data_IF_424863208640
#
_entry.id   IF_424863208640
#
_cell.length_a   1.000
_cell.length_b   1.000
_cell.length_c   1.000
_cell.angle_alpha   90.00
_cell.angle_beta   90.00
_cell.angle_gamma   90.00
#
_symmetry.space_group_name_H-M   'P 1'
#
loop_
_entity.id
_entity.type
_entity.pdbx_description
1 polymer ?
#
# COMPACT_ATOMS: atom_id res chain seq x y z
N UNK A 1 49.57 -15.69 30.82
CA UNK A 1 49.97 -14.80 31.48
C UNK A 1 49.34 -14.71 32.87
N UNK A 2 50.39 -14.12 33.69
CA UNK A 2 49.95 -13.93 35.30
C UNK A 2 48.79 -12.99 35.57
N UNK A 3 48.20 -12.98 37.05
CA UNK A 3 47.29 -12.28 37.49
C UNK A 3 47.51 -10.74 37.49
N UNK A 4 49.22 -10.22 37.40
CA UNK A 4 49.46 -9.62 37.28
C UNK A 4 49.58 -8.42 36.19
N UNK A 5 50.21 -9.32 34.62
CA UNK A 5 50.17 -9.08 33.74
C UNK A 5 48.43 -9.05 33.37
N UNK A 6 47.71 -9.63 33.40
CA UNK A 6 46.59 -9.74 33.02
C UNK A 6 45.86 -8.34 33.25
N UNK A 7 45.90 -8.09 34.76
CA UNK A 7 45.46 -6.65 35.05
C UNK A 7 45.63 -5.72 34.57
N UNK A 8 47.28 -5.26 34.50
CA UNK A 8 47.30 -4.54 33.12
C UNK A 8 46.74 -4.02 32.16
N UNK A 9 46.62 -5.42 31.62
CA UNK A 9 46.06 -5.35 29.80
C UNK A 9 44.70 -5.49 29.81
N UNK A 10 44.13 -5.98 30.73
CA UNK A 10 42.59 -5.29 31.03
C UNK A 10 42.11 -4.36 31.28
N UNK A 11 42.60 -3.42 32.08
CA UNK A 11 42.52 -2.38 33.21
C UNK A 11 41.35 -2.35 34.14
N UNK A 12 41.41 -4.27 34.68
CA UNK A 12 40.62 -4.81 35.73
C UNK A 12 41.27 -5.27 37.09
N UNK A 13 40.87 -4.73 38.47
CA UNK A 13 41.82 -4.53 39.36
C UNK A 13 41.92 -6.06 39.94
N UNK A 14 42.65 -6.98 40.46
CA UNK A 14 43.13 -8.31 40.51
C UNK A 14 41.85 -9.26 41.40
N UNK A 15 41.48 -8.10 42.69
CA UNK A 15 40.02 -8.61 43.08
C UNK A 15 38.71 -8.73 42.38
N UNK A 16 38.83 -7.80 41.46
CA UNK A 16 37.23 -7.92 40.28
C UNK A 16 37.67 -9.27 39.69
N UNK A 17 39.21 -9.19 39.11
CA UNK A 17 38.98 -10.55 38.19
C UNK A 17 38.53 -11.99 39.45
N UNK A 18 39.05 -12.18 40.03
CA UNK A 18 38.57 -12.95 41.06
C UNK A 18 37.34 -13.08 41.68
N UNK A 19 36.47 -12.22 41.40
CA UNK A 19 35.34 -11.82 41.86
C UNK A 19 34.19 -12.04 40.81
N UNK A 20 34.96 -12.04 39.51
CA UNK A 20 34.28 -12.74 37.94
C UNK A 20 34.70 -14.32 38.32
N UNK A 21 35.40 -14.87 37.96
CA UNK A 21 35.60 -16.11 38.68
C UNK A 21 34.25 -16.53 39.24
N UNK A 22 34.23 -16.27 40.98
CA UNK A 22 33.46 -16.67 41.75
C UNK A 22 32.31 -16.54 41.71
N UNK A 23 32.01 -15.85 40.44
CA UNK A 23 30.64 -15.56 39.99
C UNK A 23 29.97 -16.38 38.65
N UNK A 24 31.25 -16.82 38.05
CA UNK A 24 31.31 -18.24 37.59
C UNK A 24 31.34 -17.39 36.07
N UNK A 25 31.37 -16.15 35.61
CA UNK A 25 31.64 -15.39 34.66
C UNK A 25 33.03 -16.46 33.62
N UNK A 26 33.74 -16.77 34.08
CA UNK A 26 35.28 -16.79 34.03
C UNK A 26 35.90 -18.47 34.46
N UNK A 27 35.96 -19.19 33.98
CA UNK A 27 36.58 -20.01 33.75
C UNK A 27 38.52 -20.35 33.55
N UNK A 28 39.29 -19.77 34.99
CA UNK A 28 40.81 -19.77 34.44
C UNK A 28 41.39 -21.54 34.28
N UNK A 29 42.38 -21.80 33.79
CA UNK A 29 42.76 -23.28 33.84
C UNK A 29 44.42 -22.93 34.77
N UNK A 30 44.41 -23.56 36.04
CA UNK A 30 45.69 -24.12 36.57
C UNK A 30 46.39 -24.42 36.06
N UNK A 31 48.11 -24.04 35.91
CA UNK A 31 48.96 -24.28 35.43
C UNK A 31 49.47 -25.57 36.65
N UNK A 32 50.36 -26.50 35.45
CA UNK A 32 51.23 -27.37 36.57
C UNK A 32 51.97 -26.66 38.18
N UNK A 33 52.07 -25.93 38.14
CA UNK A 33 52.45 -24.83 39.38
C UNK A 33 51.48 -24.67 40.26
N UNK A 34 50.02 -25.54 39.97
CA UNK A 34 48.81 -24.76 40.78
C UNK A 34 48.53 -23.34 40.51
N UNK A 35 49.17 -22.55 39.80
CA UNK A 35 48.88 -20.92 40.09
C UNK A 35 47.66 -20.60 38.57
N UNK A 36 47.09 -19.60 38.82
CA UNK A 36 45.99 -19.36 37.48
C UNK A 36 47.14 -18.52 36.68
N UNK A 37 46.49 -19.34 35.03
CA UNK A 37 47.60 -19.09 34.08
C UNK A 37 46.10 -18.28 33.04
N UNK A 38 46.45 -17.27 32.43
CA UNK A 38 45.44 -16.64 31.59
C UNK A 38 45.82 -17.11 30.44
N UNK A 39 44.96 -17.02 29.95
CA UNK A 39 45.37 -17.14 27.94
C UNK A 39 44.36 -15.71 27.78
N UNK A 40 45.04 -15.62 26.10
CA UNK A 40 43.97 -14.37 25.52
C UNK A 40 42.91 -14.58 24.88
N UNK A 41 41.82 -15.34 24.96
CA UNK A 41 40.79 -15.84 25.63
C UNK A 41 40.15 -15.27 26.75
N UNK A 42 40.68 -15.58 27.67
CA UNK A 42 40.29 -14.87 28.97
C UNK A 42 40.17 -13.54 28.78
N UNK A 43 41.23 -12.57 28.69
CA UNK A 43 41.49 -11.49 28.19
C UNK A 43 40.84 -10.16 27.43
N UNK A 44 40.30 -11.25 26.12
CA UNK A 44 39.27 -10.82 25.48
C UNK A 44 37.63 -11.04 26.07
N UNK A 45 37.54 -11.94 27.16
CA UNK A 45 36.36 -12.35 27.81
C UNK A 45 37.01 -10.90 28.72
N UNK A 46 37.48 -11.05 29.77
CA UNK A 46 37.42 -9.85 30.81
C UNK A 46 37.19 -8.94 29.97
N UNK A 47 37.84 -8.35 29.16
CA UNK A 47 37.61 -6.77 27.96
C UNK A 47 36.48 -6.54 27.93
N UNK A 48 35.54 -7.55 27.59
CA UNK A 48 34.07 -7.61 26.89
C UNK A 48 33.32 -7.82 28.15
N UNK A 49 33.30 -8.28 29.23
CA UNK A 49 32.53 -8.33 30.22
C UNK A 49 32.50 -6.87 31.11
N UNK A 50 33.83 -5.70 31.04
CA UNK A 50 34.52 -4.88 31.60
C UNK A 50 33.55 -3.97 30.96
N UNK A 51 33.49 -3.81 29.23
CA UNK A 51 32.33 -2.84 28.44
C UNK A 51 31.20 -3.26 28.57
N UNK A 52 30.54 -3.94 29.02
CA UNK A 52 29.19 -4.35 29.13
C UNK A 52 28.79 -4.12 30.33
N UNK A 53 29.82 -4.08 31.75
CA UNK A 53 30.13 -3.53 32.58
C UNK A 53 29.52 -1.90 32.82
N UNK A 54 30.57 -1.19 31.67
CA UNK A 54 30.19 0.09 31.69
C UNK A 54 29.15 0.54 30.96
N UNK A 55 28.98 -0.24 30.53
CA UNK A 55 27.55 -0.06 29.44
C UNK A 55 26.14 -0.25 30.41
N UNK A 56 26.73 -0.34 31.92
CA UNK A 56 25.31 -0.76 33.12
C UNK A 56 24.80 -2.22 33.03
N UNK A 57 25.60 -2.89 32.35
CA UNK A 57 24.63 -4.51 32.23
C UNK A 57 24.65 -5.06 33.54
N UNK A 58 24.30 -5.49 34.19
CA UNK A 58 24.47 -6.32 35.05
C UNK A 58 25.16 -7.46 35.07
N UNK A 59 25.67 -7.88 36.08
CA UNK A 59 26.58 -9.30 36.35
C UNK A 59 25.73 -10.46 36.37
N UNK A 60 24.78 -10.35 36.32
CA UNK A 60 23.44 -11.41 36.06
C UNK A 60 23.45 -11.55 34.38
N UNK A 61 23.15 -10.63 34.40
CA UNK A 61 22.39 -10.36 32.62
C UNK A 61 23.37 -11.05 31.92
N UNK A 62 24.97 -10.51 32.00
CA UNK A 62 26.13 -11.18 31.56
C UNK A 62 26.14 -12.76 31.63
N UNK A 63 26.16 -13.09 32.62
CA UNK A 63 25.91 -14.54 33.06
C UNK A 63 24.93 -15.39 32.50
N UNK A 64 23.96 -14.33 32.62
CA UNK A 64 22.47 -14.97 31.16
C UNK A 64 23.19 -15.17 29.65
N UNK A 65 24.18 -14.37 29.35
CA UNK A 65 24.87 -14.55 28.15
C UNK A 65 26.24 -15.59 27.69
N UNK A 66 26.47 -15.79 29.19
CA UNK A 66 27.80 -16.98 29.66
C UNK A 66 26.86 -18.10 29.19
N UNK A 67 25.86 -18.16 29.90
CA UNK A 67 25.48 -19.87 30.64
C UNK A 67 24.35 -20.06 29.47
N UNK A 68 24.71 -19.23 28.29
CA UNK A 68 23.65 -19.55 26.64
C UNK A 68 22.25 -19.21 27.03
N UNK A 69 21.75 -19.06 28.29
CA UNK A 69 19.81 -18.22 27.97
C UNK A 69 19.81 -17.75 27.06
N UNK A 70 20.71 -16.25 26.74
CA UNK A 70 20.22 -14.91 25.81
C UNK A 70 21.19 -15.13 25.07
N UNK A 71 21.05 -14.81 24.07
CA UNK A 71 22.31 -14.59 23.03
C UNK A 71 23.06 -12.43 23.78
N UNK A 72 24.45 -12.62 23.30
CA UNK A 72 24.81 -11.07 23.68
C UNK A 72 23.73 -10.28 22.74
N UNK A 73 23.24 -10.58 21.89
CA UNK A 73 22.48 -9.31 20.74
C UNK A 73 21.61 -9.10 21.20
N UNK A 74 20.77 -10.10 22.07
CA UNK A 74 19.30 -9.59 22.98
C UNK A 74 20.01 -9.07 24.13
N UNK A 75 20.67 -9.25 24.91
CA UNK A 75 21.46 -8.69 25.97
C UNK A 75 21.38 -6.99 25.47
N UNK A 76 22.66 -6.84 24.44
CA UNK A 76 22.83 -5.44 24.04
C UNK A 76 21.06 -4.83 23.91
N UNK A 77 20.42 -4.91 22.73
CA UNK A 77 19.46 -4.55 22.75
C UNK A 77 18.20 -3.82 23.57
N UNK A 78 18.22 -5.00 24.83
CA UNK A 78 17.70 -4.83 26.01
C UNK A 78 17.97 -3.39 26.85
N UNK A 79 19.74 -3.09 26.78
CA UNK A 79 20.51 -2.69 27.20
C UNK A 79 20.02 -1.08 26.81
N UNK A 80 20.28 -0.98 25.39
CA UNK A 80 19.76 0.41 24.32
C UNK A 80 18.59 0.46 24.77
N UNK A 81 17.52 -0.33 25.01
CA UNK A 81 16.10 0.33 25.17
C UNK A 81 15.78 0.48 26.58
N UNK A 82 16.88 -0.29 27.39
CA UNK A 82 16.85 0.43 28.77
C UNK A 82 17.47 2.12 29.08
N UNK A 83 18.48 2.17 28.31
CA UNK A 83 18.78 3.47 28.21
C UNK A 83 18.23 4.68 27.49
N UNK A 84 18.02 4.04 26.23
CA UNK A 84 16.92 4.90 25.20
C UNK A 84 15.67 5.52 26.43
N UNK A 85 15.06 4.75 26.58
CA UNK A 85 14.11 5.07 27.91
C UNK A 85 14.55 6.53 28.81
N UNK A 86 15.63 5.83 29.48
CA UNK A 86 16.18 6.41 30.62
C UNK A 86 16.73 7.80 29.83
N UNK A 87 17.34 8.54 28.74
CA UNK A 87 17.72 9.42 27.78
C UNK A 87 16.65 9.99 27.72
N UNK A 88 15.03 10.12 27.17
CA UNK A 88 13.95 10.24 27.29
C UNK A 88 13.39 11.04 28.49
N UNK A 89 13.63 9.85 29.82
CA UNK A 89 13.12 10.73 31.07
C UNK A 89 13.94 12.02 31.44
N UNK A 90 15.24 11.71 31.36
CA UNK A 90 15.95 13.24 31.60
C UNK A 90 16.01 13.96 30.52
N UNK A 91 15.38 13.90 28.99
CA UNK A 91 15.70 14.94 28.33
C UNK A 91 13.84 15.33 28.09
N UNK A 92 13.02 14.77 28.61
CA UNK A 92 12.09 15.81 29.28
C UNK A 92 11.73 16.24 30.48
N UNK A 93 12.81 15.52 31.71
CA UNK A 93 12.86 16.69 33.12
C UNK A 93 13.76 17.74 32.86
N UNK A 94 14.61 17.53 31.34
CA UNK A 94 15.47 18.81 30.98
C UNK A 94 13.68 20.05 30.56
N UNK A 95 13.55 19.43 29.61
CA UNK A 95 12.09 20.36 29.18
C UNK A 95 11.32 21.04 29.92
N UNK A 96 10.97 20.52 31.59
CA UNK A 96 10.33 21.07 32.61
C UNK A 96 11.38 22.02 33.19
N UNK A 97 12.38 21.94 33.53
CA UNK A 97 13.77 22.38 33.90
C UNK A 97 13.81 23.78 33.07
N UNK A 98 13.57 23.26 31.95
CA UNK A 98 13.79 24.97 30.63
C UNK A 98 12.47 25.80 31.05
N UNK A 99 11.49 24.97 31.14
CA UNK A 99 9.97 26.37 31.29
C UNK A 99 9.72 26.53 32.69
N UNK A 100 10.25 25.80 33.40
CA UNK A 100 10.41 26.53 34.86
C UNK A 100 11.47 27.57 34.95
N UNK A 101 12.53 27.43 34.59
CA UNK A 101 13.87 28.74 34.07
C UNK A 101 12.52 29.55 33.45
N UNK A 102 12.17 29.41 32.54
CA UNK A 102 11.34 30.90 31.86
C UNK A 102 10.47 31.31 32.30
N UNK A 103 10.02 30.62 33.31
CA UNK A 103 8.36 30.62 33.94
C UNK A 103 8.54 31.54 35.36
N UNK A 104 9.75 30.88 35.98
CA UNK A 104 9.98 31.61 37.25
C UNK A 104 9.66 33.02 37.80
N UNK A 105 9.63 34.00 36.48
CA UNK A 105 9.54 35.25 36.98
C UNK A 105 7.86 35.59 37.85
N UNK A 106 6.74 34.85 37.23
CA UNK A 106 5.80 34.73 37.90
C UNK A 106 5.28 33.80 38.39
N UNK A 107 5.72 33.80 39.99
CA UNK A 107 5.50 33.03 41.32
C UNK A 107 3.68 32.71 40.76
N UNK A 108 3.29 31.64 40.26
CA UNK A 108 1.91 30.95 40.08
C UNK A 108 1.95 29.76 40.52
N UNK A 109 1.43 29.31 41.94
CA UNK A 109 1.33 27.90 42.50
C UNK A 109 0.76 27.45 41.67
N UNK A 110 -0.11 28.00 40.60
CA UNK A 110 -0.99 26.26 40.02
C UNK A 110 0.01 26.09 38.34
N UNK A 111 1.05 26.72 38.25
CA UNK A 111 2.17 26.39 37.18
C UNK A 111 2.85 24.85 37.89
N UNK A 112 3.38 25.36 38.91
CA UNK A 112 4.26 24.08 40.26
C UNK A 112 2.91 23.16 40.38
N UNK A 113 1.89 23.26 40.47
CA UNK A 113 1.39 21.49 40.43
C UNK A 113 0.82 21.56 39.31
N UNK A 114 0.57 21.83 37.99
CA UNK A 114 1.06 21.40 36.75
C UNK A 114 2.12 20.40 36.05
N UNK A 115 3.28 20.87 36.66
CA UNK A 115 4.75 20.50 36.50
C UNK A 115 4.54 19.44 36.90
N UNK A 116 4.16 19.41 38.47
CA UNK A 116 3.94 17.97 39.55
C UNK A 116 3.17 17.12 38.64
N UNK A 117 1.67 17.29 38.85
CA UNK A 117 1.13 16.62 37.87
C UNK A 117 2.04 15.64 36.85
N UNK A 118 2.36 16.21 35.56
CA UNK A 118 3.16 16.43 34.72
C UNK A 118 3.81 14.97 34.96
N UNK A 119 4.82 15.13 35.72
CA UNK A 119 6.09 14.52 36.36
C UNK A 119 5.49 13.25 37.06
N UNK A 120 4.28 12.98 37.50
CA UNK A 120 3.76 11.90 37.65
C UNK A 120 2.85 11.54 37.16
N UNK A 121 2.75 11.74 35.77
CA UNK A 121 2.09 11.30 34.90
C UNK A 121 2.79 10.47 33.91
N UNK A 122 4.44 11.07 33.95
CA UNK A 122 5.29 10.58 33.19
C UNK A 122 5.96 9.18 33.88
N UNK A 123 6.00 9.37 35.09
CA UNK A 123 6.64 8.10 35.94
C UNK A 123 5.03 6.83 35.72
N UNK A 124 4.06 6.86 34.92
CA UNK A 124 3.48 6.32 35.16
C UNK A 124 3.82 5.03 33.75
N UNK A 125 3.20 3.56 33.56
CA UNK A 125 3.64 2.53 32.73
C UNK A 125 2.53 3.39 31.55
N UNK A 126 1.48 4.12 32.01
CA UNK A 126 0.71 3.88 30.50
C UNK A 126 1.44 4.76 29.87
N UNK A 127 1.68 5.89 30.37
CA UNK A 127 2.35 7.42 29.66
C UNK A 127 3.53 6.53 28.94
N UNK A 128 4.65 5.95 29.43
CA UNK A 128 5.58 5.11 28.78
C UNK A 128 5.14 4.28 27.42
N UNK A 129 3.82 3.38 27.70
CA UNK A 129 3.52 2.89 26.51
C UNK A 129 2.81 3.61 25.31
N UNK A 130 2.48 4.46 25.93
CA UNK A 130 1.84 5.87 24.83
C UNK A 130 3.06 6.23 24.21
N UNK A 131 4.06 6.61 25.15
CA UNK A 131 5.42 7.24 24.21
C UNK A 131 6.02 6.33 23.26
N UNK A 132 6.18 5.38 23.83
CA UNK A 132 6.66 3.87 22.93
C UNK A 132 6.05 4.03 21.78
N UNK A 133 4.26 3.74 21.71
CA UNK A 133 3.61 3.88 20.35
C UNK A 133 3.47 5.49 19.98
N UNK A 134 3.79 6.39 20.34
CA UNK A 134 3.94 7.45 19.54
C UNK A 134 5.51 7.42 18.83
N UNK A 135 6.54 7.41 19.53
CA UNK A 135 7.68 7.01 18.87
C UNK A 135 7.93 5.80 17.65
N UNK A 136 6.83 4.92 17.60
CA UNK A 136 6.87 3.90 16.96
C UNK A 136 5.81 4.70 15.46
N UNK A 137 5.01 5.44 16.01
CA UNK A 137 4.08 6.63 15.04
C UNK A 137 4.91 7.22 14.26
N UNK A 138 5.85 7.87 14.90
CA UNK A 138 6.43 8.93 14.21
C UNK A 138 7.63 8.27 13.49
N UNK A 139 8.17 7.19 13.71
CA UNK A 139 8.87 6.43 12.41
C UNK A 139 8.39 6.16 11.32
N UNK A 140 8.99 6.73 10.55
CA UNK A 140 8.10 6.64 8.98
C UNK A 140 8.06 4.76 8.88
N UNK A 141 6.81 4.69 8.45
CA UNK A 141 6.69 3.18 7.87
C UNK A 141 7.50 2.76 6.59
N UNK A 142 7.91 1.90 6.32
CA UNK A 142 8.33 1.46 5.03
C UNK A 142 7.37 2.08 3.82
N UNK A 143 6.05 2.08 3.83
CA UNK A 143 5.19 2.63 3.13
C UNK A 143 5.55 4.20 2.85
N UNK A 144 5.89 5.19 3.69
CA UNK A 144 6.49 6.68 3.61
C UNK A 144 7.33 6.17 2.62
N UNK A 145 8.48 5.11 2.73
CA UNK A 145 9.71 5.16 1.53
C UNK A 145 9.12 4.73 0.61
N UNK A 146 8.18 3.88 0.11
CA UNK A 146 7.74 3.18 -1.17
C UNK A 146 7.08 4.83 -1.68
N UNK A 147 6.18 4.84 -0.73
CA UNK A 147 5.07 6.51 -1.64
C UNK A 147 6.37 7.35 -2.20
N UNK A 148 6.95 7.64 -0.71
CA UNK A 148 7.72 8.65 -1.48
C UNK A 148 8.83 8.21 -2.57
N UNK A 149 9.39 6.98 -2.63
CA UNK A 149 10.01 6.50 -4.28
C UNK A 149 8.96 6.61 -5.26
N UNK A 150 8.14 6.30 -5.10
CA UNK A 150 6.59 6.27 -6.13
C UNK A 150 6.44 7.71 -6.75
N UNK A 151 6.08 9.01 -6.34
CA UNK A 151 6.07 10.16 -6.10
C UNK A 151 7.31 10.49 -6.71
N UNK A 152 8.51 10.47 -6.23
CA UNK A 152 9.93 10.82 -6.26
C UNK A 152 10.42 10.18 -7.94
N UNK A 153 10.01 8.88 -8.40
CA UNK A 153 10.29 8.17 -9.92
C UNK A 153 9.54 8.81 -11.17
N UNK A 154 9.12 9.93 -10.41
CA UNK A 154 8.04 9.95 -11.81
C UNK A 154 9.15 11.14 -12.64
N UNK A 155 9.68 12.50 -12.50
CA UNK A 155 10.49 13.17 -13.20
C UNK A 155 11.09 12.18 -14.37
N UNK A 156 12.28 11.29 -12.85
CA UNK A 156 12.72 10.26 -13.75
C UNK A 156 12.52 8.78 -14.92
N UNK A 157 11.28 9.02 -14.65
CA UNK A 157 10.43 7.66 -15.97
C UNK A 157 10.34 8.73 -16.78
N UNK A 158 9.50 9.78 -16.38
CA UNK A 158 9.03 10.80 -17.60
C UNK A 158 10.19 11.30 -18.49
N UNK A 159 11.93 11.64 -17.72
CA UNK A 159 12.84 12.03 -18.29
C UNK A 159 13.28 10.59 -19.40
N UNK A 160 13.13 9.27 -18.92
CA UNK A 160 13.57 8.28 -19.81
C UNK A 160 12.20 8.21 -21.32
N UNK A 161 11.21 7.95 -20.82
CA UNK A 161 10.15 8.32 -21.82
C UNK A 161 10.12 9.45 -22.73
N UNK A 162 10.90 10.54 -22.14
CA UNK A 162 10.97 11.37 -23.93
C UNK A 162 12.55 11.58 -24.01
N UNK A 163 13.69 10.85 -23.58
CA UNK A 163 14.72 10.14 -24.14
C UNK A 163 14.45 9.45 -25.28
N UNK A 164 13.38 8.19 -24.63
CA UNK A 164 13.30 7.11 -25.98
C UNK A 164 12.43 7.67 -27.17
N UNK A 165 11.13 9.19 -26.86
CA UNK A 165 10.83 9.16 -27.66
C UNK A 165 11.67 10.78 -29.04
N UNK A 166 12.30 10.65 -28.75
CA UNK A 166 12.85 11.98 -29.53
C UNK A 166 12.70 13.51 -29.48
N UNK A 167 12.06 13.27 -28.33
CA UNK A 167 10.96 14.82 -27.74
C UNK A 167 11.80 15.76 -26.51
N UNK A 168 11.93 16.77 -27.60
CA UNK A 168 13.35 17.37 -26.62
C UNK A 168 12.91 18.93 -25.63
N UNK A 169 11.64 18.84 -26.05
CA UNK A 169 11.03 19.99 -24.91
C UNK A 169 11.49 19.66 -23.62
N UNK A 170 11.96 20.80 -22.49
CA UNK A 170 12.32 21.35 -21.22
C UNK A 170 13.43 19.89 -20.80
N UNK A 171 14.00 19.45 -21.99
CA UNK A 171 14.88 17.86 -21.28
C UNK A 171 15.89 18.46 -20.18
N UNK A 172 16.58 19.70 -20.12
CA UNK A 172 17.28 20.55 -19.43
C UNK A 172 16.77 20.39 -17.69
N UNK A 173 15.45 20.70 -18.05
CA UNK A 173 14.92 21.03 -16.84
C UNK A 173 14.66 19.75 -15.77
N UNK A 174 14.04 18.73 -16.88
CA UNK A 174 13.84 17.50 -16.30
C UNK A 174 14.79 16.25 -16.01
N UNK A 175 16.14 16.78 -16.33
CA UNK A 175 17.31 15.96 -16.33
C UNK A 175 17.75 16.90 -14.90
N UNK A 176 18.00 17.95 -14.37
CA UNK A 176 18.00 18.53 -12.93
C UNK A 176 17.18 18.09 -11.81
N UNK A 177 15.78 18.15 -12.21
CA UNK A 177 14.44 17.44 -11.42
C UNK A 177 15.12 15.97 -11.27
N UNK A 178 15.56 14.99 -12.14
CA UNK A 178 15.91 13.56 -12.09
C UNK A 178 17.06 13.39 -11.18
N UNK A 179 18.14 14.14 -11.47
CA UNK A 179 18.90 14.03 -10.70
C UNK A 179 18.94 15.04 -8.52
N UNK A 180 18.21 15.58 -8.75
CA UNK A 180 17.61 16.22 -7.25
C UNK A 180 16.62 15.07 -6.63
N UNK A 181 15.84 13.80 -7.47
CA UNK A 181 14.94 13.35 -6.96
C UNK A 181 15.77 11.86 -6.39
N UNK A 182 16.89 11.22 -7.47
CA UNK A 182 17.77 10.43 -7.29
C UNK A 182 18.73 10.63 -5.51
N UNK A 183 18.93 12.30 -5.68
CA UNK A 183 19.99 12.41 -4.14
C UNK A 183 18.65 12.40 -3.38
N UNK A 184 17.48 12.65 -3.57
CA UNK A 184 16.68 12.90 -2.40
C UNK A 184 16.36 11.45 -2.06
N UNK A 185 16.40 10.28 -3.36
CA UNK A 185 15.99 8.56 -3.10
C UNK A 185 16.82 7.98 -2.18
N UNK A 186 18.34 8.59 -2.25
CA UNK A 186 19.74 7.36 -1.93
C UNK A 186 19.26 8.43 -0.58
N UNK A 187 18.85 9.26 0.09
CA UNK A 187 19.18 10.06 1.44
C UNK A 187 17.91 9.05 2.20
N UNK A 188 16.87 9.39 1.61
CA UNK A 188 15.64 8.24 2.34
C UNK A 188 16.23 7.13 2.18
N UNK A 189 16.25 6.28 1.16
CA UNK A 189 16.87 4.75 1.80
C UNK A 189 18.01 4.68 2.38
N UNK A 190 18.83 5.70 2.12
CA UNK A 190 19.95 5.47 3.09
C UNK A 190 19.35 5.76 4.79
N UNK A 191 18.79 6.68 4.87
CA UNK A 191 17.80 6.98 6.60
C UNK A 191 17.11 5.36 6.96
N UNK A 192 16.47 4.93 5.82
CA UNK A 192 15.67 3.83 6.19
C UNK A 192 16.57 2.74 6.36
N UNK A 193 18.01 1.89 5.96
CA UNK A 193 18.68 1.09 5.83
C UNK A 193 19.65 1.59 7.58
N UNK A 194 19.91 2.43 7.47
CA UNK A 194 20.48 3.06 9.09
C UNK A 194 19.77 2.62 10.11
N UNK A 195 18.53 2.69 9.97
CA UNK A 195 17.86 2.65 11.34
C UNK A 195 16.93 1.38 11.14
N UNK A 196 17.13 0.63 10.03
CA UNK A 196 16.33 -0.69 10.08
C UNK A 196 16.97 -1.84 10.70
N UNK A 197 18.36 -1.48 11.51
CA UNK A 197 18.71 -2.14 11.83
C UNK A 197 18.26 -2.60 13.78
N UNK A 198 17.73 -1.40 14.05
CA UNK A 198 17.55 -1.68 15.74
C UNK A 198 16.18 -2.05 15.80
N UNK A 199 15.84 -3.13 15.11
CA UNK A 199 14.23 -4.05 15.27
C UNK A 199 14.21 -4.95 14.31
N UNK A 200 15.29 -5.81 14.16
CA UNK A 200 15.62 -7.40 13.36
C UNK A 200 14.21 -8.50 14.03
N UNK A 201 13.86 -8.47 15.32
CA UNK A 201 13.18 -9.28 15.74
C UNK A 201 11.86 -9.26 15.81
N UNK A 202 11.14 -7.66 16.17
CA UNK A 202 10.06 -7.76 15.48
C UNK A 202 9.75 -7.46 14.00
N UNK A 203 10.78 -7.51 12.92
CA UNK A 203 10.19 -7.20 11.53
C UNK A 203 9.67 -8.03 10.39
N UNK A 204 10.12 -9.65 11.33
CA UNK A 204 9.34 -10.75 10.46
C UNK A 204 7.90 -10.03 9.96
N UNK A 205 7.05 -9.73 11.04
CA UNK A 205 5.78 -9.26 10.75
C UNK A 205 4.90 -8.37 10.21
N UNK A 206 6.08 -7.15 10.69
CA UNK A 206 5.89 -6.04 9.64
C UNK A 206 5.67 -5.86 7.92
N UNK A 207 6.67 -6.81 7.39
CA UNK A 207 6.80 -7.09 6.04
C UNK A 207 5.48 -8.07 5.19
N UNK A 208 4.66 -8.64 6.68
CA UNK A 208 3.46 -9.65 6.23
C UNK A 208 2.48 -8.60 5.57
N UNK A 209 2.23 -7.49 6.50
CA UNK A 209 1.48 -6.53 6.74
C UNK A 209 1.67 -5.96 5.03
N UNK A 210 2.87 -5.68 4.81
CA UNK A 210 3.22 -4.80 3.41
C UNK A 210 3.24 -5.38 2.46
N UNK A 211 3.37 -6.96 2.38
CA UNK A 211 3.08 -7.55 1.01
C UNK A 211 1.74 -8.08 0.88
N UNK A 212 0.53 -7.77 2.24
CA UNK A 212 -0.58 -8.19 2.12
C UNK A 212 -1.74 -7.14 1.16
N UNK A 213 -1.93 -5.73 1.54
CA UNK A 213 -2.44 -5.18 0.92
C UNK A 213 -2.00 -5.32 -1.08
N UNK A 214 -0.85 -5.05 -1.68
CA UNK A 214 -0.57 -5.43 -2.77
C UNK A 214 -0.94 -7.03 -3.08
N UNK A 215 -1.00 -7.76 -2.33
CA UNK A 215 -0.81 -9.59 -2.69
C UNK A 215 -2.47 -8.89 -2.79
N UNK A 216 -3.15 -8.18 -1.89
CA UNK A 216 -4.83 -8.87 -2.01
C UNK A 216 -5.62 -7.68 -3.06
N UNK A 217 -4.73 -6.49 -3.15
CA UNK A 217 -4.98 -6.05 -4.30
C UNK A 217 -5.16 -6.38 -6.03
N UNK A 218 -4.24 -7.32 -6.01
CA UNK A 218 -3.40 -8.09 -7.33
C UNK A 218 -4.87 -9.32 -7.26
N UNK A 219 -5.05 -10.11 -6.27
CA UNK A 219 -5.92 -11.30 -6.00
C UNK A 219 -7.39 -10.76 -6.73
N UNK A 220 -7.81 -9.42 -6.29
CA UNK A 220 -8.75 -8.54 -7.02
C UNK A 220 -8.90 -8.28 -8.30
N UNK A 221 -7.74 -8.09 -8.61
CA UNK A 221 -7.74 -7.47 -9.97
C UNK A 221 -7.48 -8.80 -10.74
N UNK A 222 -7.16 -10.13 -10.16
CA UNK A 222 -6.93 -11.14 -10.68
C UNK A 222 -8.52 -11.65 -10.87
N UNK A 223 -9.12 -11.51 -10.07
CA UNK A 223 -10.75 -11.61 -9.91
C UNK A 223 -11.55 -10.96 -11.39
N UNK A 224 -11.25 -9.97 -11.35
CA UNK A 224 -11.81 -9.12 -12.85
C UNK A 224 -11.88 -9.52 -13.64
N UNK A 225 -10.26 -9.78 -13.82
CA UNK A 225 -10.47 -10.53 -15.12
C UNK A 225 -10.48 -11.47 -15.80
N UNK A 226 -10.49 -12.64 -14.91
CA UNK A 226 -11.19 -13.67 -14.74
C UNK A 226 -12.71 -13.55 -15.31
N UNK A 227 -13.32 -12.55 -14.40
CA UNK A 227 -15.05 -12.69 -14.72
C UNK A 227 -15.20 -12.04 -16.25
N UNK A 228 -13.64 -10.99 -16.82
CA UNK A 228 -14.27 -10.44 -18.19
C UNK A 228 -13.83 -11.30 -19.00
N UNK A 229 -12.52 -12.31 -19.16
CA UNK A 229 -12.18 -13.44 -19.64
C UNK A 229 -13.16 -14.14 -19.83
N UNK A 230 -14.28 -14.53 -18.71
CA UNK A 230 -15.08 -15.71 -18.73
C UNK A 230 -16.91 -14.86 -19.34
N UNK A 231 -16.82 -13.74 -19.61
CA UNK A 231 -17.43 -13.14 -20.50
C UNK A 231 -17.47 -13.43 -22.01
N UNK A 232 -15.83 -12.67 -22.26
CA UNK A 232 -15.52 -13.14 -23.91
C UNK A 232 -15.94 -14.53 -23.90
N UNK A 233 -15.45 -15.21 -23.21
CA UNK A 233 -15.49 -17.12 -23.98
C UNK A 233 -16.89 -17.28 -23.98
N UNK A 234 -17.55 -16.80 -22.72
CA UNK A 234 -19.14 -17.21 -23.11
C UNK A 234 -20.24 -16.63 -23.76
N UNK A 235 -20.19 -15.27 -24.16
CA UNK A 235 -21.11 -14.44 -24.95
C UNK A 235 -20.48 -13.83 -26.45
N UNK A 236 -19.34 -13.75 -26.23
CA UNK A 236 -18.29 -13.58 -27.67
C UNK A 236 -18.23 -14.32 -28.99
N UNK A 237 -19.06 -14.45 -29.49
CA UNK A 237 -18.61 -15.14 -31.32
C UNK A 237 -18.06 -14.72 -31.75
N UNK A 238 -17.05 -14.80 -33.46
CA UNK A 238 -16.64 -14.20 -34.19
C UNK A 238 -17.19 -13.28 -34.69
N UNK A 239 -16.97 -12.10 -35.37
CA UNK A 239 -17.85 -11.06 -36.15
C UNK A 239 -18.33 -10.03 -35.51
N UNK A 240 -18.74 -9.90 -33.96
CA UNK A 240 -19.14 -8.66 -33.24
C UNK A 240 -18.51 -7.55 -33.30
N UNK A 241 -19.05 -6.29 -33.74
CA UNK A 241 -18.01 -5.08 -33.84
C UNK A 241 -17.98 -4.77 -32.57
N UNK A 242 -18.75 -4.69 -31.19
CA UNK A 242 -18.47 -3.61 -30.25
C UNK A 242 -19.41 -5.21 -29.21
N UNK A 243 -19.17 -4.60 -27.82
CA UNK A 243 -20.10 -4.93 -26.41
C UNK A 243 -19.89 -4.52 -25.74
N UNK A 244 -21.19 -4.19 -24.92
CA UNK A 244 -20.82 -3.35 -23.53
C UNK A 244 -21.54 -4.23 -22.16
N UNK A 245 -21.46 -3.77 -21.29
CA UNK A 245 -22.13 -4.03 -20.13
C UNK A 245 -22.61 -3.41 -19.36
N UNK A 246 -23.79 -3.43 -19.02
CA UNK A 246 -24.37 -2.67 -17.59
C UNK A 246 -23.57 -2.23 -16.40
N UNK A 247 -23.22 -0.82 -16.33
CA UNK A 247 -22.51 0.22 -15.11
C UNK A 247 -22.31 -0.95 -14.01
N UNK A 248 -23.87 -1.63 -13.08
CA UNK A 248 -24.04 -2.56 -12.24
C UNK A 248 -23.11 -3.58 -12.49
N UNK A 249 -22.79 -4.38 -13.51
CA UNK A 249 -22.26 -5.59 -14.02
C UNK A 249 -20.96 -5.31 -13.97
N UNK A 250 -20.12 -3.64 -14.18
CA UNK A 250 -18.57 -3.93 -14.07
C UNK A 250 -18.45 -3.48 -12.79
N UNK A 251 -19.21 -2.33 -11.71
CA UNK A 251 -18.68 -1.94 -10.44
C UNK A 251 -18.84 -3.18 -9.42
N UNK A 252 -20.13 -4.56 -9.72
CA UNK A 252 -20.12 -5.05 -8.81
C UNK A 252 -18.96 -6.25 -8.59
N UNK A 253 -17.92 -6.71 -9.54
CA UNK A 253 -16.81 -7.07 -9.55
C UNK A 253 -15.41 -6.58 -8.46
N UNK A 254 -15.98 -5.47 -8.47
CA UNK A 254 -14.79 -4.97 -7.43
C UNK A 254 -15.28 -5.14 -5.88
N UNK A 255 -16.51 -5.52 -5.37
CA UNK A 255 -17.24 -6.42 -4.38
C UNK A 255 -16.05 -7.11 -3.88
N UNK A 256 -15.32 -7.75 -4.61
CA UNK A 256 -14.65 -9.09 -4.63
C UNK A 256 -13.24 -8.68 -4.24
N UNK A 257 -12.43 -7.61 -4.52
CA UNK A 257 -11.58 -6.73 -4.34
C UNK A 257 -11.88 -6.06 -2.75
N UNK A 258 -12.52 -5.63 -2.36
CA UNK A 258 -13.35 -5.24 -1.06
C UNK A 258 -13.42 -6.80 -0.09
N UNK A 259 -13.52 -7.57 -0.33
CA UNK A 259 -14.16 -9.34 0.68
C UNK A 259 -12.55 -9.08 -0.10
N UNK A 260 -12.01 -9.81 -0.44
CA UNK A 260 -10.44 -9.92 -0.62
C UNK A 260 -9.75 -9.29 0.02
N UNK A 261 -9.60 -7.67 0.19
CA UNK A 261 -9.03 -6.93 1.04
C UNK A 261 -9.33 -7.34 2.79
N UNK A 262 -10.52 -7.49 3.32
CA UNK A 262 -10.99 -8.03 4.76
C UNK A 262 -10.70 -9.31 5.26
N UNK A 263 -10.77 -10.20 4.00
CA UNK A 263 -10.79 -11.80 4.63
C UNK A 263 -9.31 -11.82 4.58
N UNK A 264 -8.03 -11.50 3.80
CA UNK A 264 -7.22 -11.56 4.13
C UNK A 264 -6.19 -10.34 5.00
N UNK A 265 -6.72 -9.55 5.17
CA UNK A 265 -6.51 -8.57 6.76
C UNK A 265 -6.94 -8.96 8.01
N UNK A 266 -7.77 -9.92 7.99
CA UNK A 266 -8.90 -10.95 9.26
C UNK A 266 -7.92 -11.61 9.36
N UNK A 267 -7.03 -12.87 8.26
CA UNK A 267 -5.82 -13.75 7.96
C UNK A 267 -4.94 -13.34 9.21
N UNK A 268 -4.33 -12.00 8.43
CA UNK A 268 -3.21 -11.64 8.98
C UNK A 268 -3.17 -11.06 10.66
N UNK A 269 -4.67 -10.32 10.68
CA UNK A 269 -4.80 -9.82 12.31
C UNK A 269 -4.95 -11.42 13.14
N UNK A 270 -5.33 -12.11 12.97
CA UNK A 270 -5.46 -13.61 14.10
C UNK A 270 -4.22 -14.24 13.54
N UNK A 271 -2.76 -14.51 12.26
CA UNK A 271 -1.84 -14.71 12.75
C UNK A 271 -0.59 -13.88 13.69
N UNK A 272 -1.09 -12.37 13.68
CA UNK A 272 -0.50 -11.69 14.38
C UNK A 272 -0.82 -11.42 16.06
N UNK A 273 -0.38 -12.45 16.92
CA UNK A 273 -1.18 -12.82 18.25
C UNK A 273 -0.82 -11.23 18.79
N UNK A 274 -0.57 -10.11 18.67
CA UNK A 274 -0.29 -9.21 19.30
C UNK A 274 -0.77 -7.31 19.09
N UNK A 275 -1.63 -7.63 17.88
CA UNK A 275 -2.13 -6.23 17.49
C UNK A 275 -4.01 -6.49 17.66
N UNK A 276 -4.19 -5.85 18.60
CA UNK A 276 -4.95 -5.84 19.40
C UNK A 276 -6.73 -5.12 18.07
N UNK A 277 -6.20 -5.34 17.44
CA UNK A 277 -7.94 -5.09 16.26
C UNK A 277 -8.60 -5.93 17.03
N UNK A 278 -9.49 -5.36 17.72
CA UNK A 278 -10.75 -5.89 18.53
C UNK A 278 -11.48 -5.31 17.32
N UNK A 279 -11.74 -4.67 16.86
CA UNK A 279 -12.96 -4.28 15.61
C UNK A 279 -12.61 -5.66 14.43
N UNK A 280 -11.50 -5.87 14.18
CA UNK A 280 -11.39 -7.23 12.80
C UNK A 280 -11.82 -8.53 13.39
N UNK A 281 -11.71 -8.79 14.81
CA UNK A 281 -11.95 -9.87 15.57
C UNK A 281 -13.61 -10.19 15.42
N UNK A 282 -14.35 -8.96 15.74
CA UNK A 282 -15.47 -8.60 15.68
C UNK A 282 -16.27 -9.19 14.16
N UNK A 283 -15.34 -8.40 13.27
CA UNK A 283 -15.71 -8.40 11.80
C UNK A 283 -15.24 -10.26 11.80
N UNK A 284 -14.32 -10.57 11.85
CA UNK A 284 -13.86 -12.22 10.96
C UNK A 284 -15.64 -13.39 12.14
N UNK A 285 -15.16 -12.57 13.38
CA UNK A 285 -16.72 -13.41 13.61
C UNK A 285 -17.76 -13.41 13.10
N UNK A 286 -18.58 -12.02 12.54
CA UNK A 286 -19.35 -11.89 11.85
C UNK A 286 -19.48 -12.60 10.78
N UNK A 287 -18.46 -12.71 9.62
CA UNK A 287 -17.87 -13.04 8.35
C UNK A 287 -18.09 -14.84 8.28
N UNK A 288 -17.25 -15.29 9.39
CA UNK A 288 -17.68 -16.69 9.90
C UNK A 288 -19.23 -17.46 10.50
N UNK A 289 -20.07 -16.24 10.79
CA UNK A 289 -21.37 -16.26 11.50
C UNK A 289 -22.21 -16.65 9.98
N UNK A 290 -22.01 -15.56 9.14
CA UNK A 290 -22.56 -15.27 7.72
C UNK A 290 -22.69 -16.23 6.71
N UNK A 291 -21.39 -17.06 6.73
CA UNK A 291 -20.73 -17.19 5.61
C UNK A 291 -21.51 -17.66 4.88
N UNK A 292 -22.79 -18.71 4.91
CA UNK A 292 -23.79 -19.34 3.70
C UNK A 292 -24.18 -18.02 3.48
N UNK A 293 -24.65 -16.64 3.79
CA UNK A 293 -25.34 -15.24 3.34
C UNK A 293 -24.15 -14.82 2.42
N UNK A 294 -22.99 -14.75 2.77
CA UNK A 294 -21.82 -14.77 1.81
C UNK A 294 -21.72 -14.98 0.64
N UNK A 295 -21.46 -16.47 0.55
CA UNK A 295 -21.56 -17.15 -0.17
C UNK A 295 -22.58 -17.12 -1.56
N UNK A 296 -24.00 -16.81 -0.86
CA UNK A 296 -25.25 -16.61 -1.58
C UNK A 296 -25.35 -15.17 -2.27
N UNK A 297 -24.68 -13.97 -1.70
CA UNK A 297 -24.31 -13.02 -1.63
C UNK A 297 -23.52 -12.87 -3.06
N UNK A 298 -22.30 -13.84 -2.93
CA UNK A 298 -21.08 -13.89 -3.62
C UNK A 298 -21.77 -14.52 -5.10
N UNK A 299 -22.38 -15.41 -4.69
CA UNK A 299 -22.98 -16.33 -6.26
C UNK A 299 -23.79 -15.27 -6.93
N UNK A 300 -24.82 -14.39 -6.62
CA UNK A 300 -25.56 -13.24 -7.53
C UNK A 300 -24.79 -12.25 -7.32
N UNK A 301 -23.88 -11.78 -7.19
CA UNK A 301 -22.57 -10.77 -7.45
C UNK A 301 -22.00 -11.38 -8.63
N UNK A 302 -21.53 -12.39 -8.75
CA UNK A 302 -20.69 -12.97 -10.19
C UNK A 302 -21.77 -13.40 -10.98
N UNK A 303 -23.14 -13.79 -10.75
CA UNK A 303 -24.15 -14.13 -11.45
C UNK A 303 -24.26 -12.50 -12.30
N UNK A 304 -24.96 -11.59 -11.59
CA UNK A 304 -24.86 -10.02 -12.43
C UNK A 304 -23.79 -9.67 -12.81
N UNK A 305 -22.53 -10.27 -12.40
CA UNK A 305 -21.44 -9.58 -13.32
C UNK A 305 -21.18 -10.48 -14.39
N UNK A 306 -21.50 -11.97 -14.65
CA UNK A 306 -21.25 -12.74 -15.89
C UNK A 306 -22.53 -12.26 -16.98
N UNK A 307 -23.80 -11.55 -16.20
CA UNK A 307 -24.69 -11.28 -17.16
C UNK A 307 -24.97 -9.84 -17.39
N UNK A 308 -26.29 -9.20 -17.95
CA UNK A 308 -26.14 -7.97 -18.90
C UNK A 308 -25.27 -7.90 -19.51
N UNK A 309 -24.57 -8.21 -20.44
CA UNK A 309 -24.40 -7.93 -21.53
C UNK A 309 -24.79 -7.74 -22.86
N UNK A 310 -24.57 -6.42 -23.74
CA UNK A 310 -25.11 -6.10 -24.87
C UNK A 310 -23.86 -6.50 -26.13
N UNK A 311 -23.95 -7.27 -27.46
CA UNK A 311 -23.61 -7.53 -27.93
C UNK A 311 -23.40 -7.12 -29.81
N UNK A 312 -23.07 -6.40 -30.38
CA UNK A 312 -23.77 -5.39 -31.52
C UNK A 312 -22.86 -6.16 -32.73
N UNK A 313 -23.31 -7.07 -33.23
CA UNK A 313 -23.20 -7.22 -34.82
C UNK A 313 -23.79 -6.65 -35.93
N UNK A 314 -23.09 -6.71 -36.99
CA UNK A 314 -23.05 -5.92 -38.07
C UNK A 314 -24.65 -6.29 -38.85
N UNK A 315 -25.17 -6.85 -38.21
CA UNK A 315 -26.75 -7.06 -38.46
C UNK A 315 -27.85 -7.28 -37.52
N UNK A 316 -27.59 -7.58 -36.55
CA UNK A 316 -28.66 -7.06 -35.06
C UNK A 316 -27.56 -6.93 -33.98
N UNK A 317 -28.34 -7.09 -32.83
CA UNK A 317 -28.36 -6.91 -31.45
C UNK A 317 -28.21 -7.79 -30.39
N UNK A 318 -27.49 -8.73 -30.04
CA UNK A 318 -27.38 -9.81 -28.78
C UNK A 318 -28.07 -9.15 -27.65
N UNK A 319 -28.55 -9.19 -26.50
CA UNK A 319 -28.65 -8.64 -25.34
C UNK A 319 -28.74 -10.07 -24.25
N UNK A 320 -27.64 -10.16 -23.59
CA UNK A 320 -28.31 -11.13 -22.20
C UNK A 320 -28.67 -10.42 -21.28
N UNK A 321 -29.50 -10.79 -20.21
CA UNK A 321 -29.63 -10.01 -18.96
C UNK A 321 -29.91 -11.20 -17.74
N UNK A 322 -29.55 -10.33 -16.61
CA UNK A 322 -29.42 -11.02 -15.44
C UNK A 322 -30.70 -12.22 -15.22
N UNK A 323 -31.69 -11.57 -15.67
CA UNK A 323 -33.40 -12.17 -15.53
C UNK A 323 -33.11 -13.51 -16.94
N UNK A 324 -32.81 -12.98 -17.54
CA UNK A 324 -32.64 -13.85 -19.20
C UNK A 324 -31.14 -13.97 -19.41
N UNK A 325 -30.14 -14.90 -18.93
CA UNK A 325 -28.93 -15.18 -19.30
C UNK A 325 -28.83 -15.65 -21.01
N UNK A 326 -29.48 -16.01 -21.34
CA UNK A 326 -29.29 -16.72 -22.95
C UNK A 326 -29.32 -15.20 -24.04
N UNK A 327 -28.42 -15.45 -24.80
CA UNK A 327 -28.82 -14.52 -25.49
C UNK A 327 -29.79 -14.21 -26.67
N UNK A 328 -30.47 -13.33 -26.16
CA UNK A 328 -31.60 -12.99 -27.31
C UNK A 328 -31.05 -12.05 -28.42
N UNK A 329 -31.63 -12.51 -29.47
CA UNK A 329 -31.13 -11.69 -30.42
C UNK A 329 -32.28 -10.39 -31.00
N UNK A 330 -32.32 -9.41 -30.94
CA UNK A 330 -32.78 -8.30 -31.12
C UNK A 330 -32.81 -7.97 -32.35
N UNK A 331 -33.57 -7.06 -33.07
CA UNK A 331 -33.30 -6.28 -35.06
C UNK A 331 -32.88 -5.09 -34.25
N UNK A 332 -32.10 -4.38 -34.86
CA UNK A 332 -31.59 -2.83 -34.74
C UNK A 332 -33.06 -1.81 -34.76
N UNK A 333 -34.19 -2.14 -35.48
CA UNK A 333 -35.42 -2.06 -35.38
C UNK A 333 -36.08 -1.54 -33.96
N UNK A 334 -35.58 -2.09 -33.09
CA UNK A 334 -36.02 -1.76 -31.77
C UNK A 334 -35.16 -0.69 -30.92
N UNK A 335 -34.31 0.22 -31.44
CA UNK A 335 -33.53 1.18 -31.23
C UNK A 335 -34.13 2.11 -31.99
N UNK A 336 -35.17 2.84 -30.87
CA UNK A 336 -35.77 4.27 -31.00
C UNK A 336 -35.16 5.79 -31.30
N UNK A 337 -34.04 5.88 -30.79
CA UNK A 337 -33.41 7.14 -31.06
C UNK A 337 -31.58 6.78 -30.59
N UNK A 338 -30.50 7.60 -31.16
CA UNK A 338 -29.12 7.16 -30.94
C UNK A 338 -29.20 8.85 -30.34
N UNK A 339 -28.94 9.09 -29.25
CA UNK A 339 -28.05 10.31 -28.56
C UNK A 339 -26.83 10.14 -28.34
N UNK A 340 -25.91 11.61 -28.95
CA UNK A 340 -24.42 11.30 -29.32
C UNK A 340 -23.91 12.90 -28.69
N UNK A 341 -23.13 13.06 -28.09
CA UNK A 341 -22.05 14.22 -27.74
C UNK A 341 -21.15 14.15 -26.55
N UNK A 342 -21.36 15.44 -25.91
CA UNK A 342 -20.08 15.65 -24.84
C UNK A 342 -20.17 15.67 -23.05
N UNK A 343 -19.82 15.05 -22.43
CA UNK A 343 -20.43 15.42 -20.97
C UNK A 343 -20.50 16.38 -20.50
N UNK A 344 -21.50 17.19 -19.83
CA UNK A 344 -21.54 18.76 -19.26
C UNK A 344 -21.12 19.04 -17.79
N UNK A 345 -21.08 17.55 -17.31
CA UNK A 345 -20.80 17.79 -15.35
C UNK A 345 -20.00 15.92 -14.65
N UNK A 346 -18.74 16.58 -13.84
CA UNK A 346 -18.12 15.87 -13.26
C UNK A 346 -19.04 15.54 -12.29
N UNK A 347 -19.62 14.25 -12.70
CA UNK A 347 -20.41 13.66 -11.19
C UNK A 347 -19.49 13.16 -10.67
N UNK A 348 -19.21 12.99 -9.18
CA UNK A 348 -18.36 11.88 -8.28
C UNK A 348 -18.06 10.76 -8.66
N UNK A 349 -19.49 9.68 -9.28
CA UNK A 349 -19.84 8.68 -9.58
C UNK A 349 -19.79 8.41 -11.18
N UNK A 350 -19.53 9.56 -11.90
CA UNK A 350 -19.52 9.05 -13.46
C UNK A 350 -18.60 8.78 -13.74
N UNK A 351 -18.32 7.60 -14.11
CA UNK A 351 -16.75 7.61 -14.98
C UNK A 351 -16.14 8.25 -16.13
N UNK A 352 -17.04 9.30 -16.66
CA UNK A 352 -16.95 10.59 -17.43
C UNK A 352 -16.54 11.52 -16.57
N UNK A 353 -15.46 12.11 -17.58
CA UNK A 353 -15.25 13.89 -16.94
C UNK A 353 -15.87 14.98 -18.12
N UNK A 354 -16.07 15.97 -17.79
CA UNK A 354 -16.67 17.02 -18.67
C UNK A 354 -15.39 17.09 -19.51
N UNK A 355 -16.16 17.43 -20.99
CA UNK A 355 -15.79 16.75 -22.19
C UNK A 355 -15.68 15.68 -22.92
N UNK A 356 -15.96 14.43 -22.04
CA UNK A 356 -15.91 13.10 -22.12
C UNK A 356 -17.21 12.53 -23.78
N UNK A 357 -16.68 12.15 -24.21
CA UNK A 357 -17.47 11.89 -25.59
C UNK A 357 -18.80 10.43 -24.96
N UNK A 358 -19.79 10.55 -25.61
CA UNK A 358 -20.85 10.06 -25.19
C UNK A 358 -21.44 8.90 -26.07
N UNK A 359 -22.18 8.08 -26.56
CA UNK A 359 -22.52 7.26 -27.47
C UNK A 359 -23.86 6.03 -27.01
N UNK A 360 -25.00 6.92 -26.50
CA UNK A 360 -26.29 6.21 -26.00
C UNK A 360 -27.32 5.65 -26.95
N UNK A 361 -28.01 5.02 -27.19
CA UNK A 361 -28.85 4.44 -28.12
C UNK A 361 -29.87 3.63 -26.59
N UNK A 362 -31.22 4.23 -27.17
CA UNK A 362 -32.31 4.42 -26.81
C UNK A 362 -33.42 2.97 -27.39
N UNK A 363 -33.45 1.96 -26.62
CA UNK A 363 -34.65 0.81 -26.45
C UNK A 363 -36.11 0.97 -26.67
N UNK A 364 -36.44 0.44 -27.25
CA UNK A 364 -38.27 1.16 -27.47
C UNK A 364 -38.71 0.23 -25.99
N UNK A 365 -38.39 -0.69 -25.18
CA UNK A 365 -38.15 -1.00 -23.79
C UNK A 365 -37.79 0.22 -22.66
N UNK A 366 -37.82 1.29 -23.46
CA UNK A 366 -37.30 2.45 -22.78
C UNK A 366 -35.39 2.12 -21.82
N UNK A 367 -34.77 0.95 -22.18
CA UNK A 367 -33.29 0.43 -21.84
C UNK A 367 -32.45 1.53 -22.62
N UNK A 368 -31.23 2.03 -22.12
CA UNK A 368 -30.54 2.74 -22.58
C UNK A 368 -29.26 1.81 -22.30
N UNK A 369 -28.37 1.34 -23.90
CA UNK A 369 -27.31 1.48 -24.19
C UNK A 369 -26.30 2.15 -23.81
N UNK A 370 -25.16 1.67 -23.46
CA UNK A 370 -24.20 2.86 -23.57
C UNK A 370 -22.86 2.11 -24.57
N UNK A 371 -22.68 2.62 -25.49
CA UNK A 371 -21.60 2.18 -26.70
C UNK A 371 -20.02 3.84 -26.10
N UNK A 372 -19.92 4.19 -25.65
CA UNK A 372 -19.08 5.22 -25.62
C UNK A 372 -17.80 4.67 -25.50
N UNK A 373 -17.45 3.63 -24.92
CA UNK A 373 -16.08 3.15 -24.79
C UNK A 373 -15.62 1.87 -25.86
N UNK A 374 -14.37 2.12 -26.09
CA UNK A 374 -14.50 1.34 -27.25
C UNK A 374 -13.45 -0.43 -26.49
N UNK A 375 -13.58 -1.43 -27.67
CA UNK A 375 -13.49 -2.95 -26.82
C UNK A 375 -11.36 -2.39 -27.16
N UNK A 376 -10.97 -2.97 -25.94
CA UNK A 376 -9.56 -3.62 -25.90
C UNK A 376 -9.35 -4.72 -27.45
N UNK A 377 -8.38 -3.44 -27.88
CA UNK A 377 -7.96 -4.26 -29.51
C UNK A 377 -7.60 -6.01 -29.58
N UNK A 378 -9.10 -6.61 -29.56
CA UNK A 378 -8.87 -8.09 -29.35
C UNK A 378 -9.32 -8.31 -30.82
N UNK A 379 -9.86 -7.95 -31.86
CA UNK A 379 -9.96 -7.74 -33.51
C UNK A 379 -9.12 -7.64 -33.99
N UNK A 380 -8.33 -8.12 -34.84
CA UNK A 380 -7.80 -8.02 -35.65
C UNK A 380 -7.71 -6.71 -36.70
N UNK A 381 -9.37 -6.55 -36.61
CA UNK A 381 -9.87 -5.49 -37.43
C UNK A 381 -9.98 -4.45 -36.82
N UNK A 382 -9.43 -4.07 -35.88
CA UNK A 382 -9.39 -2.41 -35.54
C UNK A 382 -7.87 -2.21 -34.60
N UNK A 383 -7.06 -2.89 -34.82
CA UNK A 383 -5.90 -3.12 -34.20
C UNK A 383 -5.08 -1.72 -34.35
N UNK A 384 -4.80 -1.15 -35.40
CA UNK A 384 -4.16 0.07 -35.75
C UNK A 384 -5.01 1.23 -35.24
N UNK A 385 -6.19 1.55 -35.02
CA UNK A 385 -6.99 2.88 -34.59
C UNK A 385 -7.77 2.79 -33.46
N UNK A 386 -7.77 2.94 -31.98
CA UNK A 386 -8.90 2.83 -30.99
C UNK A 386 -10.37 3.77 -32.30
N UNK A 387 -11.33 2.77 -31.46
CA UNK A 387 -12.54 3.87 -31.77
C UNK A 387 -13.41 3.73 -33.26
N UNK A 388 -12.58 3.09 -33.75
CA UNK A 388 -13.01 2.69 -35.23
C UNK A 388 -14.17 1.85 -34.97
N UNK A 389 -14.68 1.06 -34.29
CA UNK A 389 -16.09 -0.02 -33.98
C UNK A 389 -16.89 0.91 -34.16
N UNK A 390 -16.95 2.47 -33.47
CA UNK A 390 -17.75 3.62 -32.94
C UNK A 390 -18.60 3.69 -33.85
N UNK A 391 -17.54 4.27 -34.97
CA UNK A 391 -17.79 4.81 -36.34
C UNK A 391 -18.43 3.68 -37.24
N UNK A 392 -18.11 2.40 -37.32
CA UNK A 392 -18.66 1.44 -37.64
C UNK A 392 -20.20 1.18 -37.16
N UNK A 393 -20.37 1.28 -35.78
CA UNK A 393 -21.85 1.08 -35.90
C UNK A 393 -22.70 2.38 -35.62
N UNK A 394 -21.90 3.36 -35.76
CA UNK A 394 -22.73 4.70 -36.16
C UNK A 394 -22.98 4.67 -37.74
N UNK A 395 -22.10 4.05 -38.80
CA UNK A 395 -22.75 3.85 -40.19
C UNK A 395 -23.71 3.50 -40.41
N UNK A 396 -23.56 2.19 -39.77
CA UNK A 396 -24.52 1.13 -39.70
C UNK A 396 -26.21 1.62 -39.43
N UNK A 397 -26.06 2.29 -38.00
CA UNK A 397 -27.50 2.87 -37.86
C UNK A 397 -28.08 4.46 -38.45
N UNK A 398 -27.38 4.71 -38.90
CA UNK A 398 -27.34 6.26 -40.30
C UNK A 398 -28.03 5.29 -41.54
N UNK A 399 -27.32 4.02 -41.83
CA UNK A 399 -27.58 3.69 -42.79
C UNK A 399 -28.96 2.81 -42.80
N UNK A 400 -29.25 2.85 -41.12
CA UNK A 400 -31.28 1.83 -41.27
C UNK A 400 -32.19 2.66 -40.92
N UNK A 401 -31.76 4.24 -40.89
CA UNK A 401 -32.31 5.58 -40.83
C UNK A 401 -32.83 5.61 -39.51
N UNK A 402 -31.94 5.23 -38.21
CA UNK A 402 -32.08 5.48 -36.82
C UNK A 402 -32.44 7.04 -36.91
N UNK A 403 -33.52 7.61 -35.44
CA UNK A 403 -33.04 9.10 -35.50
C UNK A 403 -32.18 9.28 -34.33
N UNK A 404 -31.21 10.49 -35.18
CA UNK A 404 -30.35 11.02 -34.09
C UNK A 404 -29.87 12.17 -33.42
N UNK A 405 -29.78 12.94 -32.23
CA UNK A 405 -29.70 13.69 -31.71
C UNK A 405 -28.13 14.01 -30.90
N UNK A 406 -27.70 14.59 -31.99
CA UNK A 406 -25.81 15.05 -31.56
C UNK A 406 -25.99 16.21 -30.71
N UNK A 407 -25.23 16.20 -29.93
CA UNK A 407 -24.72 17.67 -29.32
C UNK A 407 -23.09 18.01 -29.55
N UNK A 408 -22.81 19.24 -29.90
CA UNK A 408 -21.49 19.46 -30.14
C UNK A 408 -21.22 20.24 -28.73
N UNK A 409 -22.33 20.66 -27.61
CA UNK A 409 -22.10 21.45 -26.38
C UNK A 409 -20.61 20.67 -25.49
N UNK A 410 -19.75 21.25 -25.43
CA UNK A 410 -18.32 20.91 -24.01
C UNK A 410 -17.85 20.10 -25.10
N UNK A 411 -17.76 19.96 -26.24
CA UNK A 411 -16.70 19.14 -27.28
C UNK A 411 -15.27 19.97 -26.98
N UNK A 412 -15.06 21.42 -26.59
CA UNK A 412 -13.79 22.50 -26.15
C UNK A 412 -13.75 21.90 -24.98
N UNK A 413 -13.93 21.12 -24.25
CA UNK A 413 -13.24 20.75 -23.14
C UNK A 413 -12.93 19.14 -22.96
N UNK A 414 -12.95 18.51 -24.13
CA UNK A 414 -12.62 17.31 -24.25
C UNK A 414 -11.17 17.53 -24.46
N UNK A 415 -10.14 16.10 -23.52
CA UNK A 415 -8.58 15.96 -23.61
C UNK A 415 -8.21 14.90 -24.59
N UNK A 416 -8.68 14.77 -25.54
CA UNK A 416 -8.41 13.67 -26.35
C UNK A 416 -7.63 14.16 -27.47
N UNK A 417 -6.55 13.43 -27.73
CA UNK A 417 -5.90 13.83 -28.96
C UNK A 417 -6.62 14.52 -30.62
N UNK A 418 -5.85 14.86 -31.30
CA UNK A 418 -6.83 15.94 -32.63
C UNK A 418 -7.61 14.70 -33.25
N UNK A 419 -7.01 14.02 -33.52
CA UNK A 419 -6.98 12.62 -34.57
C UNK A 419 -8.80 11.99 -34.11
N UNK A 420 -8.64 11.59 -32.74
CA UNK A 420 -10.07 11.34 -32.17
C UNK A 420 -11.11 12.30 -31.86
N UNK A 421 -10.67 13.54 -31.69
CA UNK A 421 -11.81 15.04 -31.54
C UNK A 421 -12.06 15.34 -32.64
N UNK A 422 -11.55 14.93 -34.07
CA UNK A 422 -11.72 14.78 -35.27
C UNK A 422 -12.91 13.94 -35.39
N UNK A 423 -13.06 12.61 -35.24
CA UNK A 423 -13.50 11.55 -35.38
C UNK A 423 -14.95 11.40 -34.61
N UNK A 424 -14.85 11.32 -33.37
CA UNK A 424 -16.15 11.60 -32.35
C UNK A 424 -17.11 13.04 -33.03
N UNK A 425 -16.30 14.14 -33.61
CA UNK A 425 -17.07 15.29 -34.55
C UNK A 425 -17.83 14.36 -35.58
N UNK A 426 -17.19 13.92 -36.45
CA UNK A 426 -17.80 13.64 -37.58
C UNK A 426 -18.91 12.15 -36.91
N UNK A 427 -18.73 11.76 -36.07
CA UNK A 427 -20.28 10.94 -35.37
C UNK A 427 -21.21 11.79 -34.92
N UNK A 428 -21.13 12.78 -33.92
CA UNK A 428 -21.79 13.99 -33.55
C UNK A 428 -22.98 14.24 -34.44
N UNK A 429 -21.97 15.11 -35.66
CA UNK A 429 -22.35 15.70 -37.26
C UNK A 429 -23.67 14.88 -38.18
N UNK A 430 -23.13 13.63 -37.99
CA UNK A 430 -23.29 12.75 -38.93
C UNK A 430 -25.11 12.34 -38.50
N UNK A 431 -25.76 13.15 -39.91
CA UNK A 431 -27.22 12.46 -39.04
C UNK A 431 -28.22 11.47 -40.46
N UNK A 432 -28.65 10.70 -40.29
CA UNK A 432 -29.83 10.33 -41.01
C UNK A 432 -30.28 10.95 -42.38
N UNK A 433 -29.81 10.42 -43.65
CA UNK A 433 -30.47 11.25 -44.72
C UNK A 433 -31.69 11.44 -44.71
#
# INVERSE_FOLDING_TARGET
MKIGEIEKLSGISAKTIRYYETKGLLQIKRGENAYREYGEEDLTQLQTIALLRKCGCSIAAIKDVTDGKCTLVELLEKQIHMLEKQKWQEDLRLSILYDMQKSFQKSDASALSAWLQTLKEIETDEFQQLHEDVQMLTQHSPLFYVVWTLILSGPILTLFLKINEHNVEHQGLLTLLSLADMSVLTLLWRKYFTTRHQFKERKKRGWILLLWLPFSLCIGFLFIFVIQWLKELLYLKDGYILWSSTMLADILPFFFLIEAMVINGAYIAKKTHNIDFEDYQVIFHKLKHYRFLMLFVNLIVLYISLTNINVLYPSHLETARWYAPILQTNDYQNITKVKTGFQSAKSFLSQHNKGDFYYFLYLKDGKKIDISMPNAAHEKRYEEHTYLEIEECDAIFMQLGIKKEGSMQHFQDNTLAAEYRNRFKKIVENKTK
#
